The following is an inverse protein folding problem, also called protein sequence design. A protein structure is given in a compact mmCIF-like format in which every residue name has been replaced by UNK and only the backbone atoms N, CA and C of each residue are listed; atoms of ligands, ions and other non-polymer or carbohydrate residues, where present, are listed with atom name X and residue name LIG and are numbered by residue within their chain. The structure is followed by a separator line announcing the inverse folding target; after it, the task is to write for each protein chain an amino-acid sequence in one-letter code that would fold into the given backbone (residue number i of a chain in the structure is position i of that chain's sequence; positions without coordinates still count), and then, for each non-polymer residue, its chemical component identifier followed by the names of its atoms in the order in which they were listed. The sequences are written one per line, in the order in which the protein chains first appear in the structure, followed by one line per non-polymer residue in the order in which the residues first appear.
data_IF_198436941904
#
_entry.id   IF_198436941904
#
_cell.length_a   1.000
_cell.length_b   1.000
_cell.length_c   1.000
_cell.angle_alpha   90.00
_cell.angle_beta   90.00
_cell.angle_gamma   90.00
#
_symmetry.space_group_name_H-M   'P 1'
#
loop_
_entity.id
_entity.type
_entity.pdbx_description
1 polymer ?
#
# COMPACT_ATOMS: atom_id res chain seq x y z
N UNK A 1 -14.07 8.42 -15.18
CA UNK A 1 -13.05 9.73 -15.93
C UNK A 1 -11.74 8.67 -15.57
N UNK A 2 -10.74 9.15 -16.33
CA UNK A 2 -9.04 8.59 -15.74
C UNK A 2 -8.76 8.63 -15.08
N UNK A 3 -7.62 8.12 -14.30
CA UNK A 3 -6.25 8.88 -12.90
C UNK A 3 -6.11 10.49 -13.77
N UNK A 4 -6.38 11.02 -12.76
CA UNK A 4 -5.44 12.44 -13.00
C UNK A 4 -4.44 12.21 -13.08
N UNK A 5 -3.78 13.55 -13.56
CA UNK A 5 -2.13 13.78 -13.33
C UNK A 5 -1.84 14.08 -12.30
N UNK A 6 -0.89 13.97 -11.81
CA UNK A 6 -0.32 13.88 -9.92
C UNK A 6 0.50 15.08 -9.97
N UNK A 7 0.51 16.50 -9.45
CA UNK A 7 1.77 17.24 -9.26
C UNK A 7 2.83 16.78 -8.24
N UNK A 8 3.62 17.21 -8.75
CA UNK A 8 4.72 16.65 -7.72
C UNK A 8 4.56 17.13 -6.15
N UNK A 9 4.79 16.60 -5.22
CA UNK A 9 5.01 17.02 -4.06
C UNK A 9 6.09 16.21 -3.01
N UNK A 10 7.04 17.17 -2.09
CA UNK A 10 7.67 16.04 -1.02
C UNK A 10 6.88 14.95 -0.14
N UNK A 11 7.68 13.90 0.23
CA UNK A 11 7.41 12.93 1.06
C UNK A 11 7.05 13.64 2.23
N UNK A 12 6.47 13.09 3.36
CA UNK A 12 6.27 13.76 4.46
C UNK A 12 7.15 13.30 5.89
N UNK A 13 8.28 14.24 6.17
CA UNK A 13 9.21 14.08 7.39
C UNK A 13 8.43 13.16 8.94
N UNK A 14 9.40 12.04 9.04
CA UNK A 14 9.61 11.46 10.74
C UNK A 14 8.38 13.19 11.43
N UNK A 15 8.92 13.97 11.62
CA UNK A 15 8.79 15.16 12.30
C UNK A 15 7.11 15.54 12.07
N UNK A 16 6.60 15.14 10.63
CA UNK A 16 5.56 16.03 10.32
C UNK A 16 4.27 14.67 10.53
N UNK A 17 4.17 13.82 11.14
CA UNK A 17 3.64 12.77 11.04
C UNK A 17 2.68 12.93 12.20
N UNK A 18 1.48 12.44 12.15
CA UNK A 18 0.41 12.84 13.38
C UNK A 18 0.71 11.96 14.36
N UNK A 19 0.13 12.52 15.95
CA UNK A 19 0.58 11.59 16.75
C UNK A 19 -0.42 10.25 16.93
N UNK A 20 0.08 9.29 17.09
CA UNK A 20 -0.74 7.56 17.17
C UNK A 20 -1.56 7.81 18.73
N UNK A 21 -3.16 6.98 17.89
CA UNK A 21 -3.56 6.68 19.18
C UNK A 21 -3.54 5.63 20.46
N UNK A 22 -2.73 4.68 19.24
CA UNK A 22 -2.33 3.54 20.07
C UNK A 22 -0.65 3.30 19.69
N UNK A 23 -0.41 2.37 20.70
CA UNK A 23 1.23 1.59 21.08
C UNK A 23 1.76 0.78 20.22
N UNK A 24 1.27 0.13 19.40
CA UNK A 24 1.37 -1.00 18.67
C UNK A 24 2.82 -0.93 17.85
N UNK A 25 3.23 -1.98 18.16
CA UNK A 25 4.91 -2.40 17.76
C UNK A 25 4.65 -3.48 16.74
N UNK A 26 5.73 -3.23 15.34
CA UNK A 26 5.67 -4.98 14.69
C UNK A 26 6.64 -5.77 15.37
N UNK A 27 5.58 -7.00 15.02
CA UNK A 27 6.46 -8.07 15.51
C UNK A 27 6.69 -9.03 14.30
N UNK A 28 7.75 -8.99 13.79
CA UNK A 28 8.35 -9.75 13.13
C UNK A 28 7.75 -11.54 12.61
N UNK A 29 7.62 -12.31 13.90
CA UNK A 29 6.51 -13.53 13.75
C UNK A 29 4.83 -13.00 13.35
N UNK A 30 4.45 -12.00 13.84
CA UNK A 30 3.20 -11.88 13.19
C UNK A 30 2.25 -11.11 12.11
N UNK A 31 3.89 -10.01 11.64
CA UNK A 31 3.73 -9.15 10.90
C UNK A 31 3.60 -9.66 9.01
N UNK A 32 3.02 -8.70 8.51
CA UNK A 32 3.06 -9.46 6.56
C UNK A 32 3.52 -7.63 6.28
N UNK A 33 4.42 -7.58 5.26
CA UNK A 33 4.47 -6.50 4.49
C UNK A 33 4.04 -6.53 3.11
N UNK A 34 3.09 -5.27 2.83
CA UNK A 34 1.78 -5.49 1.61
C UNK A 34 2.15 -4.76 1.26
N UNK A 35 2.79 -4.38 -0.10
CA UNK A 35 2.92 -3.46 -1.51
C UNK A 35 1.85 -3.01 -2.15
N UNK A 36 1.42 -2.12 -1.77
CA UNK A 36 -0.38 -1.88 -2.24
C UNK A 36 -0.13 -1.32 -3.81
N UNK A 37 -0.34 -1.81 -4.43
CA UNK A 37 -0.93 -1.42 -5.94
C UNK A 37 0.48 -0.48 -6.65
N UNK A 38 1.58 -0.85 -6.26
CA UNK A 38 2.69 0.18 -7.06
C UNK A 38 2.96 -0.63 -8.52
N UNK A 39 2.08 -0.82 -9.50
CA UNK A 39 1.74 -0.95 -10.66
C UNK A 39 2.45 0.26 -11.69
N UNK A 40 2.42 0.06 -12.66
CA UNK A 40 3.33 0.65 -13.50
C UNK A 40 1.90 1.76 -13.96
N UNK A 41 1.08 1.10 -13.98
CA UNK A 41 -0.39 1.94 -14.63
C UNK A 41 -0.78 3.52 -13.48
N UNK A 42 -0.56 2.93 -11.97
CA UNK A 42 -0.79 3.97 -11.05
C UNK A 42 0.52 4.78 -11.03
N UNK A 43 1.56 4.34 -11.32
CA UNK A 43 2.82 5.18 -11.26
C UNK A 43 2.65 6.16 -12.59
N UNK A 44 2.16 5.91 -13.11
CA UNK A 44 2.18 6.56 -14.83
C UNK A 44 1.16 8.08 -14.57
N UNK A 45 0.33 8.00 -13.12
CA UNK A 45 -0.52 9.22 -12.81
C UNK A 45 0.63 10.28 -12.34
N UNK A 46 2.30 9.90 -11.93
CA UNK A 46 2.99 10.37 -11.62
C UNK A 46 4.29 10.98 -12.78
N UNK A 47 5.28 12.23 -12.43
CA UNK A 47 6.31 12.23 -12.96
C UNK A 47 7.24 11.46 -12.18
N UNK A 48 7.55 10.06 -12.73
CA UNK A 48 8.11 9.09 -11.96
C UNK A 48 9.71 9.85 -11.68
N UNK A 49 10.36 11.24 -12.33
CA UNK A 49 11.47 11.43 -12.33
C UNK A 49 11.44 12.87 -10.75
N UNK A 50 10.57 12.78 -10.30
CA UNK A 50 9.89 13.92 -9.18
C UNK A 50 9.43 13.34 -7.87
N UNK A 51 9.48 14.00 -6.98
CA UNK A 51 8.92 13.51 -5.88
C UNK A 51 7.38 13.46 -6.19
N UNK A 52 7.02 12.30 -5.19
CA UNK A 52 7.25 11.46 -4.37
C UNK A 52 7.99 9.77 -4.87
N UNK A 53 7.73 9.99 -5.83
CA UNK A 53 8.07 8.18 -6.78
C UNK A 53 9.40 7.72 -6.58
N UNK A 54 10.67 8.88 -6.76
CA UNK A 54 11.87 8.28 -6.63
C UNK A 54 11.98 7.65 -5.03
N UNK A 55 11.78 8.35 -4.18
CA UNK A 55 11.59 8.44 -2.45
C UNK A 55 10.76 7.18 -1.99
N UNK A 56 9.47 6.97 -2.71
CA UNK A 56 8.74 6.00 -2.57
C UNK A 56 9.08 4.75 -2.62
N UNK A 57 9.57 4.48 -3.87
CA UNK A 57 10.02 2.75 -4.15
C UNK A 57 11.54 3.06 -3.73
N UNK A 58 12.45 3.35 -3.61
CA UNK A 58 13.35 3.49 -2.45
C UNK A 58 13.03 3.14 -1.45
N UNK A 59 12.06 3.53 -0.41
CA UNK A 59 11.75 3.26 0.69
C UNK A 59 11.24 2.18 0.70
N UNK A 60 10.28 1.32 -0.06
CA UNK A 60 9.10 0.50 -0.08
C UNK A 60 10.69 -1.07 -1.06
N UNK A 61 11.47 -0.28 -1.50
CA UNK A 61 12.58 -1.79 -1.74
C UNK A 61 13.40 -1.89 -0.52
N UNK A 62 13.81 -0.44 0.21
CA UNK A 62 14.36 -0.85 1.76
C UNK A 62 13.74 -1.89 2.74
N UNK A 63 12.41 -1.30 2.88
CA UNK A 63 11.36 -2.20 3.70
C UNK A 63 11.68 -3.82 3.31
N UNK A 64 11.18 -3.86 1.71
CA UNK A 64 10.92 -5.59 1.24
C UNK A 64 12.51 -6.12 1.87
N UNK A 65 13.58 -5.47 1.63
CA UNK A 65 14.96 -5.85 1.77
C UNK A 65 14.93 -6.24 3.19
N UNK A 66 14.68 -5.62 4.17
CA UNK A 66 14.58 -5.62 6.03
C UNK A 66 13.28 -6.71 6.35
N UNK A 67 12.10 -6.24 5.26
CA UNK A 67 11.01 -7.51 6.08
C UNK A 67 11.89 -9.44 5.72
N UNK A 68 11.96 -9.13 4.49
CA UNK A 68 12.74 -10.59 4.13
C UNK A 68 13.97 -11.30 5.09
N UNK A 69 14.53 -10.18 5.48
CA UNK A 69 16.15 -10.24 6.49
C UNK A 69 15.67 -10.70 7.91
N UNK A 70 14.41 -10.32 8.27
CA UNK A 70 13.57 -10.66 9.35
C UNK A 70 12.54 -11.29 9.67
N UNK A 71 11.94 -12.17 8.71
CA UNK A 71 11.14 -13.38 8.63
C UNK A 71 10.04 -12.54 8.04
N UNK A 72 9.74 -11.55 8.01
CA UNK A 72 7.72 -10.74 7.57
C UNK A 72 8.15 -11.00 6.30
N UNK A 73 6.27 -11.90 5.67
CA UNK A 73 6.21 -12.31 3.99
C UNK A 73 6.06 -10.99 3.31
N UNK A 74 6.28 -11.04 2.37
CA UNK A 74 5.97 -9.61 1.54
C UNK A 74 4.89 -10.23 0.48
N UNK A 75 3.62 -9.49 0.08
CA UNK A 75 2.41 -9.40 -0.03
C UNK A 75 2.44 -8.52 -0.81
N UNK A 76 1.89 -8.51 -2.42
CA UNK A 76 1.53 -7.65 -3.08
C UNK A 76 -0.13 -7.58 -3.70
N UNK A 77 -0.90 -6.49 -4.10
CA UNK A 77 -1.52 -6.58 -4.62
C UNK A 77 -1.30 -5.94 -5.84
N UNK A 78 -2.17 -5.98 -6.77
CA UNK A 78 -2.40 -5.75 -8.87
C UNK A 78 -3.64 -6.11 -9.37
N UNK A 79 -4.05 -5.32 -9.82
CA UNK A 79 -5.49 -5.38 -10.40
C UNK A 79 -4.76 -6.19 -11.54
N UNK A 80 -5.43 -6.88 -12.01
CA UNK A 80 -5.73 -7.33 -13.34
C UNK A 80 -6.15 -6.61 -14.48
N UNK A 81 -5.60 -6.17 -15.62
CA UNK A 81 -5.59 -5.37 -16.76
C UNK A 81 -7.21 -6.14 -17.73
N UNK A 82 -7.55 -5.00 -17.92
CA UNK A 82 -8.76 -5.16 -19.54
C UNK A 82 -9.87 -6.24 -18.27
N UNK A 83 -10.26 -5.93 -16.87
CA UNK A 83 -11.57 -6.09 -16.37
C UNK A 83 -12.71 -5.49 -17.19
N UNK A 84 -13.89 -7.09 -17.18
CA UNK A 84 -14.88 -6.87 -17.99
C UNK A 84 -15.64 -5.78 -16.79
N UNK A 85 -17.01 -4.75 -17.92
CA UNK A 85 -17.45 -4.23 -16.46
C UNK A 85 -18.37 -4.55 -15.27
N UNK A 86 -18.64 -5.94 -15.73
CA UNK A 86 -19.27 -6.63 -14.38
C UNK A 86 -18.29 -6.88 -13.77
N UNK A 87 -16.85 -6.79 -13.65
CA UNK A 87 -15.81 -7.21 -12.71
C UNK A 87 -15.72 -5.81 -11.76
N UNK A 88 -15.31 -5.20 -12.76
CA UNK A 88 -15.13 -3.48 -12.29
C UNK A 88 -15.84 -2.95 -11.61
N UNK A 89 -17.51 -2.85 -12.05
CA UNK A 89 -18.86 -2.99 -10.95
C UNK A 89 -18.52 -1.14 -11.14
N UNK A 90 -19.07 -0.72 -9.98
CA UNK A 90 -18.93 0.90 -9.83
C UNK A 90 -17.87 1.84 -9.81
N UNK A 91 -16.76 0.66 -9.79
CA UNK A 91 -15.42 1.76 -9.96
C UNK A 91 -15.58 2.51 -11.42
N UNK A 92 -16.26 2.10 -12.45
CA UNK A 92 -16.51 2.24 -13.76
C UNK A 92 -16.99 4.03 -13.47
N UNK A 93 -17.64 4.36 -12.74
CA UNK A 93 -17.91 5.18 -12.56
C UNK A 93 -17.59 6.85 -12.35
N UNK A 94 -16.43 6.28 -11.40
CA UNK A 94 -15.20 7.23 -10.78
C UNK A 94 -14.09 6.87 -11.64
N UNK A 95 -13.38 5.47 -12.40
CA UNK A 95 -12.12 5.73 -12.91
C UNK A 95 -12.32 5.24 -13.71
N UNK A 96 -13.42 4.94 -14.67
CA UNK A 96 -13.69 4.92 -15.84
C UNK A 96 -13.27 2.90 -16.47
N UNK A 97 -12.68 2.51 -17.32
CA UNK A 97 -12.44 1.32 -17.51
C UNK A 97 -11.05 0.48 -16.81
N UNK A 98 -10.25 1.59 -16.31
CA UNK A 98 -9.39 1.27 -15.63
C UNK A 98 -7.83 0.96 -16.39
N UNK A 99 -7.14 -0.09 -15.41
CA UNK A 99 -6.14 -0.51 -16.28
C UNK A 99 -6.16 -1.49 -17.19
N UNK A 100 -5.70 -1.45 -18.22
CA UNK A 100 -5.66 -1.71 -19.87
C UNK A 100 -5.06 -3.50 -19.78
N UNK A 101 -5.36 -4.38 -20.50
CA UNK A 101 -5.29 -5.31 -20.74
C UNK A 101 -3.43 -5.54 -21.63
N UNK A 102 -2.92 -4.41 -20.45
CA UNK A 102 -1.29 -4.67 -21.42
C UNK A 102 -0.42 -5.05 -20.44
N UNK A 103 0.77 -5.86 -20.12
CA UNK A 103 1.31 -6.34 -19.36
C UNK A 103 2.42 -5.47 -18.48
N UNK A 104 2.84 -4.71 -19.71
CA UNK A 104 3.71 -3.04 -18.82
C UNK A 104 2.87 -2.53 -17.96
N UNK A 105 1.48 -1.99 -18.58
CA UNK A 105 1.14 -1.57 -17.46
C UNK A 105 0.58 -2.14 -15.99
N UNK A 106 -0.08 -3.20 -16.11
CA UNK A 106 -0.06 -4.44 -15.24
C UNK A 106 1.31 -4.79 -14.03
N UNK A 107 2.56 -4.57 -14.96
CA UNK A 107 3.70 -5.47 -14.00
C UNK A 107 3.87 -4.18 -12.98
N UNK A 108 4.04 -4.77 -11.54
CA UNK A 108 4.52 -3.81 -10.81
C UNK A 108 5.78 -3.04 -11.07
N UNK A 109 6.38 -2.23 -10.91
CA UNK A 109 7.47 -1.08 -10.84
C UNK A 109 8.49 -2.38 -10.87
N UNK A 110 9.62 -2.40 -11.79
CA UNK A 110 10.52 -3.24 -11.62
C UNK A 110 11.58 -2.90 -10.60
N UNK A 111 11.62 -1.75 -10.03
CA UNK A 111 12.86 -1.07 -8.91
C UNK A 111 12.34 -2.44 -7.46
N UNK A 112 11.19 -2.65 -7.79
CA UNK A 112 10.50 -3.64 -6.33
C UNK A 112 9.45 -4.52 -6.83
N UNK A 113 9.92 -5.42 -8.07
CA UNK A 113 9.27 -6.03 -8.78
C UNK A 113 9.38 -7.62 -7.78
N UNK A 114 8.86 -8.53 -7.51
CA UNK A 114 8.07 -9.70 -6.87
C UNK A 114 9.05 -10.93 -6.98
N UNK A 115 9.71 -11.30 -6.23
CA UNK A 115 10.75 -12.38 -6.57
C UNK A 115 9.79 -13.70 -6.03
N UNK A 116 10.54 -14.77 -5.98
CA UNK A 116 10.13 -16.28 -5.94
C UNK A 116 9.18 -16.79 -4.83
N UNK A 117 10.12 -15.72 -3.66
CA UNK A 117 9.14 -15.79 -2.28
C UNK A 117 8.23 -14.66 -1.73
N UNK A 118 7.57 -13.99 -3.13
CA UNK A 118 6.53 -13.30 -2.57
C UNK A 118 5.58 -13.76 -3.43
N UNK A 119 3.97 -12.95 -2.59
CA UNK A 119 2.88 -13.38 -3.13
C UNK A 119 2.22 -12.30 -3.75
N UNK A 120 1.46 -12.36 -5.07
CA UNK A 120 0.88 -11.15 -5.28
C UNK A 120 -0.78 -11.48 -5.26
N UNK A 121 -1.00 -11.03 -4.99
CA UNK A 121 -2.87 -11.19 -4.67
C UNK A 121 -3.29 -10.08 -5.67
N UNK A 122 -4.29 -10.49 -6.48
CA UNK A 122 -4.98 -9.91 -7.35
C UNK A 122 -6.22 -9.08 -6.66
N UNK A 123 -5.98 -7.68 -7.00
CA UNK A 123 -6.90 -6.82 -6.27
C UNK A 123 -7.81 -5.78 -7.41
N UNK A 124 -9.26 -6.28 -6.64
CA UNK A 124 -10.40 -5.85 -7.16
C UNK A 124 -11.02 -4.45 -6.73
N UNK A 125 -10.75 -3.93 -5.72
CA UNK A 125 -11.55 -3.27 -4.87
C UNK A 125 -10.57 -2.32 -3.77
N UNK A 126 -11.18 -1.12 -3.70
CA UNK A 126 -10.25 -0.21 -2.87
C UNK A 126 -9.39 -0.84 -1.54
N UNK A 127 -10.00 -1.81 -0.76
CA UNK A 127 -9.55 -2.74 0.06
C UNK A 127 -8.83 -3.71 -0.48
N UNK A 128 -7.35 -4.28 -0.17
CA UNK A 128 -7.17 -5.43 -0.70
C UNK A 128 -7.49 -6.68 0.18
N UNK A 129 -8.37 -6.87 0.94
CA UNK A 129 -9.07 -7.35 1.44
C UNK A 129 -10.53 -7.71 0.60
N UNK A 130 -10.81 -6.97 -0.19
CA UNK A 130 -11.92 -7.51 -0.57
C UNK A 130 -12.16 -8.43 -1.89
N UNK A 131 -12.81 -9.58 -2.28
CA UNK A 131 -12.28 -10.57 -3.12
C UNK A 131 -11.22 -11.26 -3.37
N UNK A 132 -10.18 -11.04 -2.41
CA UNK A 132 -8.95 -11.59 -2.08
C UNK A 132 -9.05 -12.38 -1.10
N UNK A 133 -7.98 -13.51 -1.06
CA UNK A 133 -7.46 -14.80 0.07
C UNK A 133 -6.52 -13.90 0.99
N UNK A 134 -6.79 -12.60 0.92
CA UNK A 134 -5.59 -11.80 2.23
C UNK A 134 -5.64 -12.36 3.87
N UNK A 135 -7.35 -12.47 4.03
CA UNK A 135 -7.70 -12.29 5.48
C UNK A 135 -7.63 -14.28 5.46
N UNK A 136 -7.79 -15.03 5.10
CA UNK A 136 -7.20 -16.43 5.34
C UNK A 136 -5.49 -16.60 5.46
N UNK A 137 -5.13 -16.36 4.33
CA UNK A 137 -3.75 -16.24 4.39
C UNK A 137 -2.83 -15.59 5.47
N UNK A 138 -3.33 -14.46 6.23
CA UNK A 138 -2.97 -14.38 7.50
C UNK A 138 -3.12 -15.27 8.50
N UNK A 139 -4.44 -15.66 8.59
CA UNK A 139 -4.89 -16.41 9.79
C UNK A 139 -3.75 -17.70 10.04
N UNK A 140 -3.81 -18.39 8.53
CA UNK A 140 -3.14 -19.53 8.39
C UNK A 140 -1.74 -19.24 8.45
N UNK A 141 -1.02 -18.53 8.15
CA UNK A 141 0.18 -18.15 9.11
C UNK A 141 0.36 -17.67 10.42
N UNK A 142 -0.85 -17.34 10.89
CA UNK A 142 -0.80 -16.79 12.39
C UNK A 142 -0.46 -15.77 12.37
N UNK A 143 -0.56 -14.45 11.61
CA UNK A 143 -0.07 -13.23 11.56
C UNK A 143 -1.39 -12.53 11.60
N UNK A 144 -1.42 -11.44 12.40
CA UNK A 144 -2.38 -10.51 12.95
C UNK A 144 -2.07 -8.96 12.70
N UNK A 145 -0.60 -8.72 12.13
CA UNK A 145 -0.20 -7.44 12.17
C UNK A 145 -0.17 -7.43 10.68
N UNK A 146 -0.43 -6.23 9.95
CA UNK A 146 -0.02 -5.70 8.52
C UNK A 146 0.79 -4.46 8.33
N UNK A 147 1.80 -4.22 7.89
CA UNK A 147 2.70 -3.01 7.65
C UNK A 147 1.78 -2.77 5.90
N UNK A 148 2.06 -1.21 5.89
CA UNK A 148 1.22 -1.12 4.46
C UNK A 148 1.83 0.05 3.58
N UNK A 149 2.41 -0.44 2.79
CA UNK A 149 3.30 0.99 1.88
C UNK A 149 2.35 0.73 0.27
N UNK A 150 2.65 1.96 -0.75
CA UNK A 150 2.30 2.46 -1.91
C UNK A 150 0.98 2.67 -2.09
N UNK A 151 0.14 2.78 -3.14
CA UNK A 151 -1.04 3.93 -3.44
C UNK A 151 -2.12 3.42 -3.72
N UNK A 152 -3.09 4.37 -3.74
CA UNK A 152 -2.93 5.60 -3.28
C UNK A 152 -3.51 5.66 -1.33
N UNK A 153 -2.94 6.75 -0.61
CA UNK A 153 -3.16 6.78 0.47
C UNK A 153 -4.43 6.74 1.10
N UNK A 154 -5.21 7.88 0.54
CA UNK A 154 -6.59 8.29 0.63
C UNK A 154 -7.51 7.19 0.38
N UNK A 155 -6.95 6.39 -0.29
CA UNK A 155 -8.09 5.45 -1.60
C UNK A 155 -7.63 4.34 -0.67
N UNK A 156 -6.73 3.03 -1.24
CA UNK A 156 -6.49 1.87 -1.48
C UNK A 156 -6.15 1.42 0.51
N UNK A 157 -5.06 2.21 -0.31
CA UNK A 157 -4.08 2.30 1.27
C UNK A 157 -4.71 2.33 2.25
N UNK A 158 -5.49 3.36 2.68
CA UNK A 158 -6.91 4.16 4.34
C UNK A 158 -7.97 2.90 3.86
N UNK A 159 -8.32 2.18 3.42
CA UNK A 159 -9.33 1.05 2.84
C UNK A 159 -8.78 0.24 3.60
N UNK A 160 -7.70 -0.40 3.31
CA UNK A 160 -7.23 -1.75 3.24
C UNK A 160 -6.80 -2.11 4.71
N UNK A 161 -6.11 -0.64 5.83
CA UNK A 161 -5.94 -0.32 6.84
C UNK A 161 -7.07 -0.38 7.75
N UNK A 162 -8.05 0.59 7.08
CA UNK A 162 -9.44 0.20 7.86
C UNK A 162 -10.35 -1.38 8.23
N UNK A 163 -9.97 -1.92 6.71
CA UNK A 163 -10.51 -2.94 6.89
C UNK A 163 -9.67 -4.12 7.63
N UNK A 164 -8.17 -3.76 7.61
CA UNK A 164 -7.79 -4.62 8.81
C UNK A 164 -7.87 -4.67 10.36
N UNK A 165 -8.11 -3.31 10.26
CA UNK A 165 -8.56 -2.78 12.19
C UNK A 165 -10.26 -3.10 12.66
N UNK A 166 -10.92 -3.44 11.28
CA UNK A 166 -12.18 -4.14 11.74
C UNK A 166 -12.38 -5.42 11.40
N UNK A 167 -11.26 -6.31 11.15
CA UNK A 167 -11.38 -7.40 11.25
C UNK A 167 -9.88 -7.99 11.96
N UNK A 168 -9.90 -7.09 12.97
CA UNK A 168 -8.28 -7.20 14.33
C UNK A 168 -7.30 -7.90 13.71
N UNK A 169 -6.61 -7.12 12.81
CA UNK A 169 -5.68 -7.31 12.03
C UNK A 169 -4.59 -5.86 12.54
N UNK A 170 -3.70 -5.73 12.99
CA UNK A 170 -3.11 -4.32 13.73
C UNK A 170 -2.13 -3.77 12.40
N UNK A 171 -2.51 -3.09 12.12
CA UNK A 171 -2.18 -2.05 10.78
C UNK A 171 -1.71 -1.39 10.69
N UNK A 172 -0.10 -0.58 10.45
CA UNK A 172 1.19 0.04 10.26
C UNK A 172 1.14 0.36 8.79
N UNK A 173 0.67 1.99 9.12
CA UNK A 173 0.93 2.63 7.72
C UNK A 173 2.20 3.56 7.52
N UNK A 174 2.92 3.10 6.66
CA UNK A 174 4.81 3.71 6.54
C UNK A 174 4.18 5.17 5.55
N UNK A 175 4.34 6.03 6.47
CA UNK A 175 3.97 7.27 5.79
C UNK A 175 4.94 8.22 4.98
N UNK A 176 6.50 7.89 4.69
CA UNK A 176 7.18 7.67 3.72
C UNK A 176 7.28 7.17 2.75
N UNK A 177 6.49 5.87 2.67
CA UNK A 177 6.38 4.36 1.85
C UNK A 177 5.23 4.41 1.32
N UNK A 178 4.08 5.85 1.31
CA UNK A 178 3.16 5.93 0.83
C UNK A 178 3.29 6.95 -0.20
N UNK A 179 2.43 6.91 -1.10
CA UNK A 179 1.85 8.37 -2.28
C UNK A 179 0.50 8.50 -2.22
N UNK A 180 -0.06 10.01 -2.70
CA UNK A 180 -1.13 10.11 -3.14
C UNK A 180 -1.37 10.95 -3.90
N UNK A 181 -2.40 11.46 -4.14
CA UNK A 181 -3.12 12.41 -5.73
C UNK A 181 -2.38 13.73 -5.38
N UNK A 182 -1.97 14.15 -3.80
CA UNK A 182 -1.38 15.62 -3.28
C UNK A 182 -1.39 15.27 -2.11
N UNK A 183 -0.23 16.44 -1.70
CA UNK A 183 0.45 16.83 -0.06
C UNK A 183 -1.04 16.32 0.84
N UNK A 184 -1.91 16.85 0.63
CA UNK A 184 -2.73 17.48 1.33
C UNK A 184 -4.03 15.64 1.48
N UNK A 185 -4.01 15.01 0.38
CA UNK A 185 -4.41 14.18 0.57
C UNK A 185 -4.09 12.87 1.59
N UNK A 186 -2.33 12.96 0.62
CA UNK A 186 -1.71 12.37 1.93
C UNK A 186 -1.75 12.46 3.44
N UNK A 187 -1.44 14.19 3.69
CA UNK A 187 -1.56 13.90 5.14
C UNK A 187 -3.16 13.70 5.68
N UNK A 188 -4.32 13.77 5.27
CA UNK A 188 -5.55 13.44 4.87
C UNK A 188 -5.23 12.06 5.95
N UNK A 189 -4.97 11.18 5.15
CA UNK A 189 -5.20 9.70 4.91
C UNK A 189 -4.01 9.21 6.18
N UNK A 190 -2.59 9.98 6.55
CA UNK A 190 -2.36 9.83 8.00
C UNK A 190 -2.88 9.81 9.14
N UNK A 191 -3.41 11.16 9.18
CA UNK A 191 -4.08 11.70 10.50
C UNK A 191 -5.64 10.90 10.43
N UNK A 192 -6.09 10.37 9.61
CA UNK A 192 -7.09 9.58 9.78
C UNK A 192 -6.81 8.72 10.02
N UNK A 193 -5.90 7.58 9.56
CA UNK A 193 -5.00 6.74 9.74
C UNK A 193 -4.47 6.10 11.79
N UNK A 194 -3.96 7.09 11.78
CA UNK A 194 -3.54 7.59 13.40
C UNK A 194 -4.39 7.67 14.12
N UNK A 195 -5.45 7.96 13.99
CA UNK A 195 -6.65 8.59 14.66
C UNK A 195 -8.01 7.44 14.54
N UNK A 196 -7.57 6.50 14.06
CA UNK A 196 -9.27 5.64 13.73
C UNK A 196 -8.36 4.15 13.62
N UNK A 197 -7.52 3.40 12.92
CA UNK A 197 -7.37 2.47 12.29
C UNK A 197 -6.04 1.63 12.42
N UNK A 198 -5.23 2.63 12.26
CA UNK A 198 -3.59 2.18 11.99
C UNK A 198 -2.50 3.16 12.86
N UNK A 199 -1.42 2.43 13.17
CA UNK A 199 -0.14 3.19 13.56
C UNK A 199 0.19 3.57 12.59
N UNK A 200 0.99 4.86 12.33
CA UNK A 200 1.61 5.79 11.26
C UNK A 200 3.04 5.84 12.06
N UNK A 201 3.49 5.55 11.16
CA UNK A 201 5.17 5.17 11.37
C UNK A 201 6.15 5.75 10.25
N UNK A 202 7.15 5.56 10.11
CA UNK A 202 8.28 5.76 9.01
C UNK A 202 9.04 4.35 8.89
N UNK A 203 9.96 4.66 7.69
CA UNK A 203 10.69 3.48 6.93
C UNK A 203 11.79 3.09 8.03
N UNK A 204 12.52 3.89 8.20
CA UNK A 204 13.47 3.74 9.85
C UNK A 204 12.81 2.90 10.96
N UNK A 205 11.51 3.77 11.19
CA UNK A 205 11.21 2.66 12.50
C UNK A 205 10.30 2.06 12.35
N UNK A 206 9.83 1.66 11.48
CA UNK A 206 8.66 0.62 11.70
C UNK A 206 9.18 -0.82 11.96
N UNK A 207 10.89 -1.12 11.91
CA UNK A 207 10.90 -2.41 12.21
C UNK A 207 11.87 -1.89 12.76
N UNK A 208 12.34 -0.89 13.82
CA UNK A 208 13.07 -0.72 14.59
C UNK A 208 12.75 -2.07 16.14
N UNK A 209 13.56 -1.88 16.89
CA UNK A 209 13.45 -2.91 17.54
C UNK A 209 13.21 -4.30 17.05
N UNK A 210 12.94 -5.05 15.75
CA UNK A 210 12.53 -6.35 15.15
C UNK A 210 13.81 -7.29 14.77
#
# INVERSE_FOLDING_TARGET
MALPAIAPYPMPRAEELPANRVEWTVDPARAVLLVHDLQNYFLSAYDRRSAPVPELLSHVAQLRKQAKRIGVPVLYTAQPGGQSPDERGLQQDFWGPGLPGDPHAAAIADDIAPDEDDAVLTKWKYSGFVRTDLLERLREQGRDQIVITGVYAHIGVLMTACDAWMQDIQAFVVADAVADFSAEDHAMALRWAAGKCAVVTSTRAVFEGA
#
